data_IF_331162787316
#
_entry.id   IF_331162787316
#
_cell.length_a   1.000
_cell.length_b   1.000
_cell.length_c   1.000
_cell.angle_alpha   90.00
_cell.angle_beta   90.00
_cell.angle_gamma   90.00
#
_symmetry.space_group_name_H-M   'P 1'
#
loop_
_entity.id
_entity.type
_entity.pdbx_description
1 polymer ?
#
# COMPACT_ATOMS: atom_id res chain seq x y z
N UNK A 1 -35.58 -20.31 17.81
CA UNK A 1 -34.48 -19.81 16.60
C UNK A 1 -33.29 -18.72 16.63
N UNK A 2 -32.30 -19.29 17.01
CA UNK A 2 -31.12 -18.65 16.85
C UNK A 2 -31.07 -17.47 16.33
N UNK A 3 -31.26 -16.97 16.26
CA UNK A 3 -30.80 -15.42 15.19
C UNK A 3 -29.33 -15.51 14.96
N UNK A 4 -28.78 -15.55 13.83
CA UNK A 4 -27.24 -15.56 13.74
C UNK A 4 -26.66 -14.33 14.24
N UNK A 5 -26.00 -14.55 15.32
CA UNK A 5 -25.11 -13.40 15.70
C UNK A 5 -24.24 -12.59 14.33
N UNK A 6 -24.68 -11.69 13.93
CA UNK A 6 -24.41 -9.91 13.09
C UNK A 6 -22.87 -10.41 13.56
N UNK A 7 -21.72 -11.02 13.52
CA UNK A 7 -20.59 -10.61 14.40
C UNK A 7 -20.45 -9.01 13.77
N UNK A 8 -20.17 -8.00 15.13
CA UNK A 8 -19.47 -6.82 15.55
C UNK A 8 -18.00 -7.45 14.66
N UNK A 9 -18.01 -6.98 13.14
CA UNK A 9 -16.91 -7.16 12.55
C UNK A 9 -16.32 -5.40 12.91
N UNK A 10 -15.37 -5.69 13.94
CA UNK A 10 -14.41 -4.59 14.21
C UNK A 10 -14.05 -3.94 13.11
N UNK A 11 -13.89 -2.52 13.61
CA UNK A 11 -12.94 -1.87 12.75
C UNK A 11 -11.30 -2.23 12.18
N UNK A 12 -11.01 -2.57 11.20
CA UNK A 12 -9.86 -2.88 10.93
C UNK A 12 -8.96 -2.14 10.13
N UNK A 13 -7.47 -2.18 10.78
CA UNK A 13 -6.46 -1.06 10.62
C UNK A 13 -5.61 -1.78 9.12
N UNK A 14 -5.47 -0.79 8.27
CA UNK A 14 -5.38 -0.54 7.08
C UNK A 14 -4.75 -0.25 6.09
N UNK A 15 -3.23 -0.72 5.25
CA UNK A 15 -2.80 0.19 4.01
C UNK A 15 -2.96 0.08 3.09
N UNK A 16 -2.49 0.49 1.85
CA UNK A 16 -2.30 0.01 0.48
C UNK A 16 -0.82 0.63 0.19
N UNK A 17 0.10 -0.67 -0.65
CA UNK A 17 1.30 -0.20 -0.66
C UNK A 17 1.87 -0.85 -1.71
N UNK A 18 2.87 -0.71 -2.66
CA UNK A 18 3.37 -1.09 -3.66
C UNK A 18 4.76 -2.11 -3.42
N UNK A 19 4.94 -3.16 -3.26
CA UNK A 19 5.82 -3.98 -2.38
C UNK A 19 6.80 -3.63 -3.46
N UNK A 20 7.75 -3.99 -3.46
CA UNK A 20 9.12 -4.56 -4.10
C UNK A 20 9.30 -5.96 -4.64
N UNK A 21 8.71 -6.86 -3.82
CA UNK A 21 8.88 -8.11 -3.99
C UNK A 21 7.15 -8.83 -4.62
N UNK A 22 7.10 -9.96 -4.71
CA UNK A 22 5.18 -10.68 -5.12
C UNK A 22 4.99 -11.18 -3.76
N UNK A 23 4.22 -10.37 -3.77
CA UNK A 23 3.09 -10.66 -2.32
C UNK A 23 1.47 -11.39 -2.63
N UNK A 24 1.64 -12.25 -1.86
CA UNK A 24 0.13 -12.87 -2.63
C UNK A 24 -1.08 -12.99 -0.66
N UNK A 25 -2.29 -12.30 -1.51
CA UNK A 25 -3.58 -12.76 -0.32
C UNK A 25 -3.44 -13.97 0.21
N UNK A 26 -2.90 -14.08 1.54
CA UNK A 26 -3.23 -14.39 2.61
C UNK A 26 -1.80 -14.51 3.44
N UNK A 27 -0.57 -14.00 2.86
CA UNK A 27 0.89 -13.86 3.09
C UNK A 27 1.02 -13.42 4.49
N UNK A 28 1.43 -13.70 5.79
CA UNK A 28 1.29 -12.91 7.07
C UNK A 28 3.07 -12.28 7.08
N UNK A 29 3.42 -11.57 7.70
CA UNK A 29 4.54 -11.21 8.00
C UNK A 29 4.55 -10.50 9.72
N UNK A 30 5.74 -10.61 10.55
CA UNK A 30 6.19 -10.26 11.46
C UNK A 30 6.76 -8.78 11.13
N UNK A 31 6.66 -7.93 12.45
CA UNK A 31 7.12 -6.67 12.57
C UNK A 31 8.59 -6.05 12.18
N UNK A 32 9.35 -7.02 12.28
CA UNK A 32 10.75 -7.79 11.60
C UNK A 32 10.90 -8.04 10.38
N UNK A 33 9.89 -8.41 9.76
CA UNK A 33 10.17 -8.73 8.10
C UNK A 33 9.01 -8.17 7.45
N UNK A 34 8.57 -6.90 7.93
CA UNK A 34 8.08 -6.24 6.73
C UNK A 34 8.09 -5.92 5.32
N UNK A 35 7.90 -6.52 4.18
CA UNK A 35 8.39 -6.36 2.63
C UNK A 35 8.63 -5.05 2.11
N UNK A 36 9.95 -4.87 1.94
CA UNK A 36 10.25 -3.66 1.38
C UNK A 36 9.11 -3.23 0.33
N UNK A 37 8.31 -1.59 0.35
CA UNK A 37 7.27 -1.91 -0.41
C UNK A 37 7.67 0.05 -0.41
N UNK A 38 6.62 0.69 -1.41
CA UNK A 38 6.01 1.87 -1.46
C UNK A 38 5.03 1.90 -0.57
N UNK A 39 4.65 3.10 0.46
CA UNK A 39 3.19 3.12 0.52
C UNK A 39 3.02 3.93 -0.33
N UNK A 40 1.51 3.70 -0.67
CA UNK A 40 0.40 4.84 -1.48
C UNK A 40 -0.92 5.51 -1.05
N UNK A 41 -1.14 5.04 0.02
CA UNK A 41 -2.42 5.44 1.35
C UNK A 41 -2.15 4.63 2.18
N UNK A 42 -1.05 5.66 3.23
CA UNK A 42 -1.03 6.10 4.46
C UNK A 42 -2.08 5.11 5.48
N UNK A 43 -1.60 4.10 6.83
CA UNK A 43 -2.70 3.29 7.45
C UNK A 43 -4.16 4.50 7.62
N UNK A 44 -5.14 3.45 7.44
CA UNK A 44 -6.26 3.61 8.02
C UNK A 44 -7.51 3.24 8.81
N UNK A 45 -8.31 3.22 9.20
CA UNK A 45 -8.97 2.75 10.02
C UNK A 45 -10.47 2.63 9.07
N UNK A 46 -11.22 1.40 9.11
CA UNK A 46 -12.89 1.37 8.76
C UNK A 46 -13.13 0.27 8.62
N UNK A 47 -14.40 0.50 9.19
CA UNK A 47 -15.35 -1.27 9.31
C UNK A 47 -15.87 -1.95 8.49
N UNK A 48 -15.56 -1.26 6.67
CA UNK A 48 -15.47 -1.96 5.44
C UNK A 48 -14.16 -3.21 5.45
N UNK A 49 -14.94 -3.84 4.91
CA UNK A 49 -14.34 -5.88 4.64
C UNK A 49 -13.53 -5.64 3.59
N UNK A 50 -12.59 -6.55 3.79
CA UNK A 50 -11.53 -6.68 2.97
C UNK A 50 -11.83 -6.72 1.20
N UNK A 51 -13.13 -7.43 1.73
CA UNK A 51 -13.71 -7.61 -0.22
C UNK A 51 -14.02 -6.62 -0.31
N UNK A 52 -15.00 -4.95 0.03
CA UNK A 52 -15.49 -4.30 -0.41
C UNK A 52 -14.05 -3.67 -0.30
N UNK A 53 -13.35 -3.38 -0.01
CA UNK A 53 -11.91 -2.62 -0.04
C UNK A 53 -11.17 -3.22 -1.43
N UNK A 54 -10.97 -4.63 -1.17
CA UNK A 54 -10.73 -5.24 -2.39
C UNK A 54 -11.13 -4.86 -4.08
N UNK A 55 -12.87 -5.35 -4.21
CA UNK A 55 -13.30 -4.88 -5.06
C UNK A 55 -13.31 -3.09 -5.61
N UNK A 56 -12.82 -2.27 -4.58
CA UNK A 56 -12.17 -1.03 -4.91
C UNK A 56 -10.97 -0.49 -5.72
N UNK A 57 -10.10 -1.46 -4.97
CA UNK A 57 -8.82 -1.13 -5.66
C UNK A 57 -8.75 -1.93 -6.42
N UNK A 58 -9.11 -2.97 -7.18
CA UNK A 58 -8.62 -4.06 -8.14
C UNK A 58 -8.51 -3.26 -9.43
N UNK A 59 -9.92 -2.99 -9.76
CA UNK A 59 -9.81 -1.91 -11.10
C UNK A 59 -8.80 -0.84 -11.24
N UNK A 60 -8.58 -0.27 -9.99
CA UNK A 60 -7.20 0.73 -10.38
C UNK A 60 -6.39 -0.23 -11.00
N UNK A 61 -5.59 -1.31 -10.00
CA UNK A 61 -4.70 -2.17 -11.07
C UNK A 61 -4.99 -2.37 -12.36
N UNK A 62 -6.26 -2.85 -12.71
CA UNK A 62 -6.08 -3.47 -14.15
C UNK A 62 -5.98 -1.98 -15.48
N UNK A 63 -6.42 -1.08 -14.77
CA UNK A 63 -6.06 0.17 -15.30
C UNK A 63 -4.83 0.85 -15.18
N UNK A 64 -3.85 0.53 -14.39
CA UNK A 64 -2.60 1.08 -14.37
C UNK A 64 -1.26 0.38 -14.87
N UNK A 65 -0.85 0.69 -15.84
CA UNK A 65 0.49 0.45 -16.03
C UNK A 65 1.51 -0.24 -15.04
N UNK A 66 2.51 -1.20 -14.74
CA UNK A 66 3.74 -1.17 -14.25
C UNK A 66 4.68 0.17 -14.25
N UNK A 67 4.88 0.83 -13.13
CA UNK A 67 5.43 1.64 -12.91
C UNK A 67 6.82 1.42 -12.45
N UNK A 68 7.80 1.85 -13.56
CA UNK A 68 9.08 1.65 -13.62
C UNK A 68 9.57 2.88 -12.47
N UNK A 69 10.59 2.89 -11.57
CA UNK A 69 11.18 3.92 -10.85
C UNK A 69 12.74 3.57 -10.62
N UNK A 70 13.32 4.84 -10.11
CA UNK A 70 15.02 4.82 -9.57
C UNK A 70 14.83 4.84 -8.15
N UNK A 71 15.29 4.43 -7.29
CA UNK A 71 15.63 4.85 -6.29
C UNK A 71 16.94 6.42 -6.33
N UNK A 72 16.53 6.87 -5.71
CA UNK A 72 16.45 8.49 -5.46
C UNK A 72 17.59 8.28 -3.90
N UNK A 73 17.90 10.06 -3.82
CA UNK A 73 19.02 9.81 -2.25
C UNK A 73 17.78 9.21 -1.26
N UNK A 74 19.08 9.06 -0.11
CA UNK A 74 18.74 8.49 1.12
C UNK A 74 18.01 9.67 1.91
N UNK A 75 17.06 9.70 3.17
CA UNK A 75 16.69 11.04 3.33
C UNK A 75 15.91 10.42 4.79
N UNK A 76 15.76 10.83 5.65
CA UNK A 76 15.40 11.03 6.84
C UNK A 76 13.70 11.37 7.60
N UNK A 77 13.12 10.95 7.53
CA UNK A 77 11.64 11.07 7.69
C UNK A 77 11.20 10.51 9.49
N UNK A 78 9.88 10.82 9.48
CA UNK A 78 9.28 10.85 11.00
C UNK A 78 9.92 12.65 11.54
N UNK A 79 8.88 12.29 12.55
CA UNK A 79 8.86 13.61 13.76
C UNK A 79 10.17 13.89 14.55
N UNK A 80 11.44 12.93 14.18
CA UNK A 80 12.51 12.73 15.21
C UNK A 80 13.72 13.17 13.74
N UNK A 81 12.64 13.17 12.40
CA UNK A 81 13.89 12.75 11.26
C UNK A 81 14.66 11.42 12.18
N UNK A 82 14.39 10.48 12.34
CA UNK A 82 15.70 9.23 12.71
C UNK A 82 14.86 8.20 11.52
N UNK A 83 13.48 7.91 10.56
CA UNK A 83 13.15 6.75 10.25
C UNK A 83 13.95 7.01 8.39
N UNK A 84 14.95 5.97 8.58
CA UNK A 84 15.51 5.97 7.06
C UNK A 84 15.22 5.72 6.13
N UNK A 85 15.01 6.46 4.97
CA UNK A 85 14.08 6.00 3.80
C UNK A 85 15.64 6.21 2.29
N UNK A 86 14.60 5.37 1.49
CA UNK A 86 15.45 5.81 0.29
C UNK A 86 13.92 6.57 -0.87
N UNK A 87 14.37 7.88 -1.39
CA UNK A 87 13.53 8.67 -2.28
C UNK A 87 13.34 7.84 -3.24
N UNK A 88 12.06 8.05 -3.94
CA UNK A 88 11.33 7.40 -5.23
C UNK A 88 11.46 8.20 -6.40
N UNK A 89 12.10 8.10 -7.47
CA UNK A 89 11.76 8.99 -8.45
C UNK A 89 11.29 7.83 -9.36
N UNK A 90 9.72 8.48 -9.42
CA UNK A 90 8.52 7.88 -10.41
C UNK A 90 8.24 8.39 -12.22
N UNK A 91 8.51 9.39 -11.71
CA UNK A 91 8.32 10.46 -13.00
C UNK A 91 7.19 11.23 -12.89
N UNK A 92 6.56 11.02 -11.87
CA UNK A 92 5.26 11.57 -11.21
C UNK A 92 3.83 10.63 -11.72
N UNK A 93 4.09 9.71 -11.55
CA UNK A 93 3.34 8.56 -11.72
C UNK A 93 2.60 7.62 -10.84
N UNK A 94 3.08 7.91 -9.64
CA UNK A 94 2.39 7.31 -8.32
C UNK A 94 1.32 8.54 -7.79
N UNK A 95 1.46 9.66 -8.06
CA UNK A 95 0.63 10.88 -7.41
C UNK A 95 -0.78 10.60 -7.66
N UNK A 96 -1.21 10.32 -9.17
CA UNK A 96 -2.47 10.02 -9.84
C UNK A 96 -3.07 8.96 -9.52
N UNK A 97 -1.95 7.67 -9.15
CA UNK A 97 -2.67 6.73 -8.64
C UNK A 97 -3.30 6.68 -7.45
N UNK A 98 -2.46 6.93 -6.40
CA UNK A 98 -2.68 7.83 -5.27
C UNK A 98 -4.12 8.35 -4.94
N UNK A 99 -4.19 9.35 -6.22
CA UNK A 99 -5.39 10.33 -5.61
C UNK A 99 -6.42 8.98 -6.01
N UNK A 100 -6.35 8.28 -7.03
CA UNK A 100 -7.60 7.56 -7.57
C UNK A 100 -7.73 6.18 -6.11
N UNK A 101 -7.26 5.92 -5.69
CA UNK A 101 -6.94 5.20 -4.84
C UNK A 101 -7.58 5.42 -3.35
N UNK A 102 -7.18 7.10 -2.90
CA UNK A 102 -8.07 8.17 -2.40
C UNK A 102 -9.68 7.97 -2.72
N UNK A 103 -9.69 8.29 -3.60
CA UNK A 103 -11.06 8.47 -4.43
C UNK A 103 -11.86 7.31 -4.07
N UNK A 104 -11.25 6.11 -4.64
CA UNK A 104 -12.25 4.71 -4.15
C UNK A 104 -12.45 4.59 -2.99
N UNK A 105 -11.45 4.90 -2.24
CA UNK A 105 -12.14 4.18 -0.68
C UNK A 105 -12.74 5.63 -0.41
N UNK A 106 -12.57 6.89 -0.53
CA UNK A 106 -14.08 7.58 0.27
C UNK A 106 -15.09 7.33 -0.53
N UNK A 107 -15.33 6.50 -2.07
CA UNK A 107 -16.50 6.70 -2.18
C UNK A 107 -17.45 5.17 -1.63
N UNK A 108 -16.39 4.33 -0.69
CA UNK A 108 -16.85 3.35 -0.15
C UNK A 108 -17.23 4.37 1.41
N UNK A 109 -17.11 5.32 2.07
CA UNK A 109 -17.43 6.37 3.14
C UNK A 109 -16.23 5.95 4.28
N UNK A 110 -14.95 5.47 3.22
CA UNK A 110 -13.38 5.34 4.04
C UNK A 110 -13.53 6.62 4.62
N UNK A 111 -12.89 6.88 5.87
CA UNK A 111 -12.44 8.67 6.73
C UNK A 111 -10.96 8.11 6.25
N UNK A 112 -10.04 8.74 5.45
CA UNK A 112 -8.78 8.95 5.22
C UNK A 112 -8.91 10.58 5.96
N UNK A 113 -8.44 10.54 6.91
CA UNK A 113 -7.98 11.82 8.41
C UNK A 113 -6.62 12.24 7.78
N UNK A 114 -6.63 13.02 6.99
CA UNK A 114 -5.38 14.27 7.27
C UNK A 114 -3.97 13.19 6.39
N UNK A 115 -4.94 13.12 4.93
CA UNK A 115 -3.64 12.49 4.07
C UNK A 115 -2.80 13.58 3.70
N UNK A 116 -1.52 13.29 3.47
CA UNK A 116 -0.42 14.23 3.43
C UNK A 116 -0.37 14.65 1.92
N UNK A 117 -0.70 16.62 1.70
CA UNK A 117 -0.33 16.99 0.56
C UNK A 117 0.78 16.91 -0.11
N UNK A 118 1.94 16.77 0.65
CA UNK A 118 3.26 16.38 0.10
C UNK A 118 3.88 15.07 0.14
N UNK A 119 3.45 14.26 -0.56
CA UNK A 119 3.70 13.03 -0.99
C UNK A 119 4.59 12.79 -2.09
N UNK A 120 5.60 11.60 -0.97
CA UNK A 120 6.99 11.59 -1.45
C UNK A 120 7.04 10.51 -1.43
N UNK A 121 6.91 9.98 -2.43
CA UNK A 121 7.20 8.35 -2.45
C UNK A 121 8.67 7.96 -1.85
N UNK A 122 8.56 6.46 -0.92
CA UNK A 122 9.82 6.49 -0.73
C UNK A 122 9.90 4.95 -0.05
N UNK A 123 10.81 4.34 0.11
CA UNK A 123 10.91 2.83 0.73
C UNK A 123 11.99 3.03 2.04
N UNK A 124 11.27 2.73 3.02
CA UNK A 124 11.50 2.78 4.40
C UNK A 124 12.65 1.53 4.64
N UNK A 125 13.98 1.91 4.74
CA UNK A 125 15.12 0.84 5.39
C UNK A 125 14.62 -0.25 6.31
N UNK A 126 14.76 -1.33 6.12
CA UNK A 126 14.58 -2.17 6.99
C UNK A 126 15.75 -3.32 7.39
N UNK A 127 16.04 -3.98 8.35
CA UNK A 127 16.59 -4.59 9.38
C UNK A 127 17.37 -5.78 8.26
N UNK A 128 16.03 -6.27 7.37
CA UNK A 128 16.81 -7.22 6.65
C UNK A 128 16.73 -6.84 4.85
N UNK A 129 16.74 -5.65 4.71
CA UNK A 129 17.08 -5.07 3.86
C UNK A 129 16.63 -3.66 3.21
N UNK A 130 17.52 -3.32 2.00
CA UNK A 130 17.09 -1.84 1.87
C UNK A 130 17.74 -1.97 0.29
N UNK A 131 17.08 -0.84 -0.23
CA UNK A 131 17.47 -0.51 -1.80
C UNK A 131 18.31 0.80 -1.52
N UNK A 132 19.28 0.89 -2.74
CA UNK A 132 20.78 1.42 -2.97
C UNK A 132 20.15 3.08 -4.38
N UNK A 133 20.47 3.83 -3.68
CA UNK A 133 20.61 4.90 -5.03
C UNK A 133 20.88 4.35 -6.36
N UNK A 134 19.86 4.64 -7.39
CA UNK A 134 20.70 4.22 -8.68
C UNK A 134 19.63 3.02 -9.12
N UNK A 135 19.31 2.18 -8.12
CA UNK A 135 18.42 0.71 -8.55
C UNK A 135 17.18 1.41 -9.34
N UNK A 136 17.26 0.15 -10.22
CA UNK A 136 16.35 0.49 -11.04
C UNK A 136 15.20 -0.66 -10.97
N UNK A 137 13.85 -0.32 -10.67
CA UNK A 137 12.62 -1.59 -10.05
C UNK A 137 11.63 -0.98 -11.07
N UNK A 138 10.88 -1.73 -11.19
CA UNK A 138 9.12 -1.89 -11.86
C UNK A 138 8.31 -2.26 -10.48
N UNK A 139 7.33 -1.36 -10.06
CA UNK A 139 6.36 -1.96 -9.47
C UNK A 139 5.53 -2.12 -9.86
N UNK A 140 5.38 -3.43 -9.81
CA UNK A 140 3.86 -4.43 -10.59
C UNK A 140 2.93 -4.69 -10.06
N UNK A 141 2.61 -4.53 -8.43
CA UNK A 141 1.59 -4.93 -7.33
C UNK A 141 1.31 -3.35 -7.04
N UNK A 142 -0.55 -3.65 -6.89
CA UNK A 142 -1.36 -2.86 -5.97
C UNK A 142 -1.64 -4.14 -4.95
N UNK A 143 -1.06 -3.28 -3.50
CA UNK A 143 -1.35 -4.77 -2.27
C UNK A 143 -2.18 -3.77 -1.26
N UNK A 144 -2.83 -4.40 -0.90
CA UNK A 144 -4.03 -4.10 0.97
C UNK A 144 -3.54 -5.15 1.78
N UNK A 145 -2.59 -4.47 2.53
CA UNK A 145 -2.44 -5.19 3.70
C UNK A 145 -3.29 -4.94 5.32
N UNK A 146 -3.89 -5.76 5.84
CA UNK A 146 -4.43 -5.15 7.32
C UNK A 146 -3.25 -5.78 8.29
N UNK A 147 -3.05 -4.39 8.74
CA UNK A 147 -2.27 -4.31 9.63
C UNK A 147 -2.94 -4.97 11.16
N UNK A 148 -2.18 -5.60 11.95
CA UNK A 148 -2.35 -6.18 13.39
C UNK A 148 -3.60 -6.93 13.44
N UNK A 149 -3.53 -7.88 12.60
CA UNK A 149 -4.88 -8.63 12.47
C UNK A 149 -5.46 -9.20 13.60
N UNK A 150 -6.92 -9.15 14.84
CA UNK A 150 -6.89 -9.43 15.61
C UNK A 150 -6.80 -11.03 16.27
N UNK A 151 -7.26 -11.79 15.11
CA UNK A 151 -6.82 -13.16 15.08
C UNK A 151 -5.38 -13.90 15.13
N UNK A 152 -4.51 -13.21 14.96
CA UNK A 152 -3.14 -13.71 14.70
C UNK A 152 -2.34 -12.62 15.38
N UNK A 153 -0.80 -13.04 15.79
CA UNK A 153 0.24 -12.07 16.44
C UNK A 153 0.91 -11.76 15.52
N UNK A 154 0.16 -11.63 14.24
CA UNK A 154 1.41 -10.99 12.82
C UNK A 154 1.09 -9.73 13.18
N UNK A 155 2.48 -9.22 13.00
CA UNK A 155 2.00 -7.59 12.02
C UNK A 155 1.33 -7.08 10.70
N UNK A 156 1.38 -7.71 9.97
CA UNK A 156 0.35 -7.74 8.66
C UNK A 156 0.00 -9.08 8.08
N UNK A 157 -0.89 -9.26 7.35
CA UNK A 157 -1.40 -9.67 6.58
C UNK A 157 -2.08 -9.32 5.28
N UNK A 158 -1.34 -9.81 4.16
CA UNK A 158 -2.42 -9.49 2.83
C UNK A 158 -3.58 -9.76 2.81
N UNK A 159 -4.19 -8.76 2.62
CA UNK A 159 -5.69 -8.96 1.79
C UNK A 159 -6.03 -9.00 0.84
N UNK A 160 -5.38 -8.13 0.07
CA UNK A 160 -5.16 -8.33 -1.78
C UNK A 160 -4.16 -8.00 -2.37
N UNK A 161 -3.85 -8.29 -3.80
CA UNK A 161 -2.26 -7.53 -4.10
C UNK A 161 -2.92 -8.20 -5.76
N UNK A 162 -3.19 -7.28 -6.61
CA UNK A 162 -3.31 -7.00 -7.96
C UNK A 162 -2.51 -6.64 -8.82
N UNK A 163 -2.27 -7.59 -9.81
CA UNK A 163 -1.07 -6.71 -11.04
C UNK A 163 -1.27 -6.17 -11.46
N UNK A 164 -0.50 -4.57 -11.82
CA UNK A 164 -0.96 -3.55 -12.42
C UNK A 164 -0.54 -3.93 -14.20
N UNK A 165 -1.71 -3.91 -14.68
CA UNK A 165 -2.22 -4.79 -15.89
C UNK A 165 -2.49 -3.78 -16.94
N UNK A 166 -2.75 -2.60 -16.58
CA UNK A 166 -3.35 -1.92 -17.74
C UNK A 166 -1.96 -1.47 -18.54
N UNK A 167 -2.58 -0.40 -20.06
CA UNK A 167 -1.32 -0.33 -20.79
C UNK A 167 -0.46 1.01 -20.67
N UNK A 168 0.81 0.88 -20.92
CA UNK A 168 1.00 2.16 -20.57
C UNK A 168 0.78 2.96 -22.03
N UNK A 169 0.11 4.11 -21.40
CA UNK A 169 -0.55 5.11 -22.84
C UNK A 169 0.78 5.29 -23.66
N UNK A 170 0.24 5.66 -24.91
CA UNK A 170 1.00 5.93 -25.98
C UNK A 170 1.33 7.26 -25.91
N UNK A 171 2.31 8.05 -25.10
CA UNK A 171 2.06 9.62 -25.58
C UNK A 171 1.87 10.04 -26.61
N UNK A 172 1.25 11.12 -26.98
CA UNK A 172 0.76 11.52 -28.44
C UNK A 172 2.35 12.18 -28.93
#
# INVERSE_FOLDING_TARGET
MATPDAGRQGSGRWVVVLPLEPLRAGDVFSVGQWPLHVTLVEPFTTAIDADALGAALEPLAASTAPVPVTIGPDALFGPKHDIPVSLVEDGGRLAPLRADAQDALRALAVDLRHPRTDYRPHVTAKRHGRVREGDRLTLELLTLVRLRPPETSHHGRIAGSWSLSGRAGSAP
#
